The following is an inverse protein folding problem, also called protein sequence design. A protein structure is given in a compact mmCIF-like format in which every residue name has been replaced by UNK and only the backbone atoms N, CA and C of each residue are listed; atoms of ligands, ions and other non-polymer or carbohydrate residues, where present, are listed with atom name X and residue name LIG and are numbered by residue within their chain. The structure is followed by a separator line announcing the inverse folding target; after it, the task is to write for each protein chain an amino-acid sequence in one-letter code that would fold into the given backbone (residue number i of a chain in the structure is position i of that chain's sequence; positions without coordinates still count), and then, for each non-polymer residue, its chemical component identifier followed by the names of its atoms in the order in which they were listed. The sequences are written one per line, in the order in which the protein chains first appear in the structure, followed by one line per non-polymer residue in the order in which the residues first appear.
data_IF_308901179841
#
_entry.id   IF_308901179841
#
_cell.length_a   1.000
_cell.length_b   1.000
_cell.length_c   1.000
_cell.angle_alpha   90.00
_cell.angle_beta   90.00
_cell.angle_gamma   90.00
#
_symmetry.space_group_name_H-M   'P 1'
#
loop_
_entity.id
_entity.type
_entity.pdbx_description
1 polymer ?
#
# COMPACT_ATOMS: atom_id res chain seq x y z
N UNK A 1 15.96 4.93 12.09
CA UNK A 1 15.66 4.34 10.95
C UNK A 1 16.11 4.77 9.38
N UNK A 2 16.38 4.69 8.75
CA UNK A 2 16.70 5.32 7.38
C UNK A 2 15.30 5.63 6.39
N UNK A 3 14.81 6.49 6.71
CA UNK A 3 13.49 6.66 5.61
C UNK A 3 14.00 6.73 4.45
N UNK A 4 13.39 6.35 3.44
CA UNK A 4 13.35 6.83 1.76
C UNK A 4 12.82 8.12 1.25
N UNK A 5 13.77 9.07 0.57
CA UNK A 5 13.29 10.49 0.10
C UNK A 5 11.82 10.47 -0.70
N UNK A 6 11.98 9.44 -1.22
CA UNK A 6 11.21 9.58 -2.48
C UNK A 6 10.33 8.15 -2.71
N UNK A 7 8.94 8.09 -3.16
CA UNK A 7 8.02 7.01 -3.58
C UNK A 7 9.21 6.12 -4.85
N UNK A 8 9.70 5.28 -4.64
CA UNK A 8 10.60 3.94 -5.28
C UNK A 8 10.08 4.09 -6.76
N UNK A 9 8.67 4.32 -7.32
CA UNK A 9 8.20 4.35 -8.54
C UNK A 9 8.13 5.95 -9.15
N UNK A 10 8.58 7.02 -8.54
CA UNK A 10 8.84 8.53 -8.98
C UNK A 10 9.93 8.82 -10.34
N UNK A 11 8.70 7.86 -11.46
CA UNK A 11 9.51 8.32 -12.56
C UNK A 11 8.36 6.97 -13.96
N UNK A 12 8.18 5.76 -13.12
CA UNK A 12 6.82 5.08 -14.18
C UNK A 12 5.62 5.18 -14.19
N UNK A 13 5.54 6.69 -13.77
CA UNK A 13 4.08 7.16 -13.79
C UNK A 13 3.39 6.46 -15.10
N UNK A 14 1.97 5.60 -14.58
CA UNK A 14 1.21 5.78 -14.92
C UNK A 14 0.63 7.17 -15.73
N UNK A 15 1.06 7.55 -17.40
CA UNK A 15 0.64 9.08 -17.46
C UNK A 15 -0.72 9.26 -17.04
N UNK A 16 -0.35 10.33 -16.10
CA UNK A 16 -1.79 11.13 -16.00
C UNK A 16 -0.77 11.81 -17.15
N UNK A 17 -2.40 11.64 -18.37
CA UNK A 17 -2.54 12.24 -19.55
C UNK A 17 -3.14 12.68 -18.95
N UNK A 18 -2.90 14.62 -18.52
CA UNK A 18 -3.93 15.63 -18.22
C UNK A 18 -4.31 15.20 -20.14
N UNK A 19 -5.67 14.91 -20.10
CA UNK A 19 -6.97 15.15 -20.40
C UNK A 19 -7.40 16.67 -19.76
N UNK A 20 -6.82 17.85 -19.93
CA UNK A 20 -7.50 19.09 -19.45
C UNK A 20 -8.46 19.00 -20.16
N UNK A 21 -9.92 18.94 -19.09
CA UNK A 21 -11.27 19.07 -19.10
C UNK A 21 -11.54 20.12 -18.17
N UNK A 22 -11.80 21.46 -18.84
CA UNK A 22 -12.27 22.53 -18.45
C UNK A 22 -13.79 22.02 -17.83
N UNK A 23 -13.92 21.96 -16.67
CA UNK A 23 -15.36 21.85 -16.36
C UNK A 23 -15.65 23.16 -15.67
N UNK A 24 -16.23 24.70 -16.55
CA UNK A 24 -17.55 25.61 -15.96
C UNK A 24 -18.01 25.10 -14.71
N UNK A 25 -17.57 26.19 -13.74
CA UNK A 25 -18.12 26.02 -12.39
C UNK A 25 -20.04 26.63 -12.96
N UNK A 26 -20.97 25.56 -12.91
CA UNK A 26 -22.00 26.38 -13.04
C UNK A 26 -22.52 26.48 -11.24
N UNK A 27 -22.61 27.99 -10.83
CA UNK A 27 -23.01 28.46 -9.76
C UNK A 27 -24.24 28.43 -9.45
N UNK A 28 -25.08 27.77 -8.79
CA UNK A 28 -26.30 28.40 -7.79
C UNK A 28 -26.46 27.15 -6.79
N UNK A 29 -26.29 27.62 -5.54
CA UNK A 29 -27.59 28.18 -4.64
C UNK A 29 -26.79 27.93 -2.87
N UNK A 30 -27.44 28.80 -2.80
CA UNK A 30 -27.07 29.12 -0.81
C UNK A 30 -27.95 28.43 -0.06
N UNK A 31 -27.14 27.93 1.21
CA UNK A 31 -27.92 27.49 2.40
C UNK A 31 -26.80 27.41 3.91
N UNK A 32 -26.88 28.67 4.83
CA UNK A 32 -26.71 28.64 5.91
C UNK A 32 -25.30 28.83 6.31
N UNK A 33 -25.32 30.00 6.81
CA UNK A 33 -24.59 30.52 7.85
C UNK A 33 -24.40 29.33 9.52
N UNK A 34 -23.29 28.71 9.33
CA UNK A 34 -23.37 27.81 10.63
C UNK A 34 -21.89 27.79 10.43
N UNK A 35 -20.72 28.66 11.94
CA UNK A 35 -19.56 28.70 12.02
C UNK A 35 -18.71 27.05 11.66
N UNK A 36 -17.63 27.46 11.12
CA UNK A 36 -17.06 26.29 10.58
C UNK A 36 -16.69 25.26 11.77
N UNK A 37 -17.97 24.21 11.79
CA UNK A 37 -17.12 23.12 12.25
C UNK A 37 -15.79 22.73 12.03
N UNK A 38 -15.35 21.92 13.27
CA UNK A 38 -14.09 20.81 13.20
C UNK A 38 -14.37 20.20 12.59
N UNK A 39 -14.64 19.79 11.04
CA UNK A 39 -15.19 19.06 10.41
C UNK A 39 -13.29 18.27 9.80
N UNK A 40 -13.19 16.83 10.71
CA UNK A 40 -11.74 16.41 10.26
C UNK A 40 -11.78 15.95 9.00
N UNK A 41 -10.65 16.19 8.21
CA UNK A 41 -9.92 15.79 7.05
C UNK A 41 -11.15 14.35 6.63
N UNK A 42 -10.95 13.35 7.31
CA UNK A 42 -11.56 12.03 7.32
C UNK A 42 -13.14 12.28 7.08
N UNK A 43 -13.95 13.54 7.27
CA UNK A 43 -15.52 13.78 7.29
C UNK A 43 -15.48 14.24 5.85
N UNK A 44 -14.85 15.13 5.57
CA UNK A 44 -14.43 15.72 4.43
C UNK A 44 -14.58 15.15 3.08
N UNK A 45 -13.73 14.19 3.52
CA UNK A 45 -13.30 12.73 1.88
C UNK A 45 -14.80 11.96 2.04
N UNK A 46 -15.52 11.49 3.68
CA UNK A 46 -16.37 10.47 3.11
C UNK A 46 -17.75 10.92 2.77
N UNK A 47 -17.67 12.43 2.71
CA UNK A 47 -18.81 12.93 2.43
C UNK A 47 -19.23 13.20 1.46
N UNK A 48 -17.78 13.42 0.14
CA UNK A 48 -17.36 14.23 -0.59
C UNK A 48 -18.20 13.18 -1.73
N UNK A 49 -19.00 12.66 -2.23
CA UNK A 49 -19.81 12.28 -3.03
C UNK A 49 -19.23 11.12 -3.73
N UNK A 50 -19.51 9.72 -3.15
CA UNK A 50 -20.08 8.38 -3.51
C UNK A 50 -18.51 7.70 -4.16
N UNK A 51 -18.24 6.53 -4.49
CA UNK A 51 -16.89 5.45 -4.59
C UNK A 51 -16.81 5.88 -5.63
N UNK A 52 -17.19 6.65 -6.70
CA UNK A 52 -16.37 7.16 -7.87
C UNK A 52 -16.17 8.18 -8.32
N UNK A 53 -15.96 9.05 -7.45
CA UNK A 53 -15.37 10.55 -7.64
C UNK A 53 -13.80 10.68 -7.21
N UNK A 54 -13.21 11.27 -7.75
CA UNK A 54 -11.54 11.25 -7.07
C UNK A 54 -11.67 12.06 -6.18
N UNK A 55 -10.53 12.17 -4.59
CA UNK A 55 -10.56 13.28 -3.72
C UNK A 55 -9.89 13.85 -4.02
N UNK A 56 -8.55 13.87 -4.84
CA UNK A 56 -7.71 14.75 -5.16
C UNK A 56 -7.97 16.25 -5.00
N UNK A 57 -9.01 16.73 -5.62
CA UNK A 57 -9.48 18.15 -5.63
C UNK A 57 -9.91 18.88 -4.13
N UNK A 58 -10.53 17.83 -3.25
CA UNK A 58 -10.74 17.86 -1.83
C UNK A 58 -9.29 17.91 -0.86
N UNK A 59 -8.43 17.14 -1.26
CA UNK A 59 -6.91 17.54 -0.79
C UNK A 59 -6.65 18.14 -1.04
N UNK A 60 -6.01 18.37 -2.36
CA UNK A 60 -6.09 20.16 -2.74
C UNK A 60 -6.52 21.36 -1.93
N UNK A 61 -7.88 21.20 -2.12
CA UNK A 61 -8.63 22.54 -1.43
C UNK A 61 -8.02 22.71 -0.13
N UNK A 62 -8.24 21.37 0.62
CA UNK A 62 -8.24 20.99 1.97
C UNK A 62 -6.31 21.93 2.20
N UNK A 63 -4.97 21.23 1.38
CA UNK A 63 -4.41 22.33 1.62
C UNK A 63 -4.33 24.19 1.23
N UNK A 64 -5.12 24.00 0.07
CA UNK A 64 -5.00 25.48 -0.17
C UNK A 64 -5.89 26.85 1.19
N UNK A 65 -6.72 25.58 1.97
CA UNK A 65 -6.84 26.63 3.19
C UNK A 65 -5.76 26.52 4.50
N UNK A 66 -4.52 25.89 3.92
CA UNK A 66 -3.79 26.49 4.70
C UNK A 66 -3.26 25.45 6.15
N UNK A 67 -4.13 24.41 6.01
CA UNK A 67 -4.46 23.29 7.25
C UNK A 67 -3.14 22.30 7.00
N UNK A 68 -2.68 22.03 8.01
CA UNK A 68 -1.62 20.50 7.56
C UNK A 68 -2.53 19.43 7.60
N UNK A 69 -1.54 18.59 6.36
CA UNK A 69 -2.12 17.22 6.75
C UNK A 69 -0.74 16.15 7.39
N UNK A 70 -1.16 15.40 8.48
CA UNK A 70 -0.09 14.62 9.16
C UNK A 70 0.15 13.22 8.49
N UNK A 71 1.15 12.97 8.38
CA UNK A 71 1.44 11.73 7.81
C UNK A 71 0.16 10.27 8.42
N UNK A 72 0.08 10.22 9.76
CA UNK A 72 -0.52 9.11 10.41
C UNK A 72 -2.05 9.75 10.24
N UNK A 73 -2.72 10.55 9.85
CA UNK A 73 -3.81 10.84 9.78
C UNK A 73 -4.18 10.34 8.29
N UNK A 74 -3.21 10.34 6.98
CA UNK A 74 -3.87 9.85 6.13
C UNK A 74 -3.46 8.18 5.95
N UNK A 75 -2.48 7.47 6.76
CA UNK A 75 -2.39 6.14 6.51
C UNK A 75 -3.73 5.62 7.46
N UNK A 76 -4.09 6.21 8.59
CA UNK A 76 -5.35 5.66 9.32
C UNK A 76 -6.09 5.40 8.60
N UNK A 77 -6.59 6.63 7.44
CA UNK A 77 -7.57 7.16 6.67
C UNK A 77 -7.85 6.13 5.27
N UNK A 78 -6.35 5.36 4.74
CA UNK A 78 -6.15 4.51 3.86
C UNK A 78 -6.49 3.09 4.54
N UNK A 79 -6.51 3.35 5.48
CA UNK A 79 -6.72 1.74 6.45
C UNK A 79 -8.26 1.72 6.23
N UNK A 80 -8.68 2.64 6.61
CA UNK A 80 -10.43 2.73 6.81
C UNK A 80 -10.74 2.45 5.77
N UNK A 81 -10.11 3.10 4.66
CA UNK A 81 -10.42 2.73 3.24
C UNK A 81 -10.81 1.27 2.65
N UNK A 82 -9.30 1.08 3.24
CA UNK A 82 -9.30 -0.71 2.72
C UNK A 82 -10.60 -1.70 3.65
N UNK A 83 -10.50 -1.10 4.50
CA UNK A 83 -11.43 -1.68 5.42
C UNK A 83 -13.15 -1.82 5.00
N UNK A 84 -13.41 -0.70 4.36
CA UNK A 84 -14.46 -0.04 3.31
C UNK A 84 -14.43 -0.70 2.14
N UNK A 85 -13.31 -1.18 1.42
CA UNK A 85 -13.18 -1.77 0.12
C UNK A 85 -13.50 -0.70 -0.88
N UNK A 86 -12.98 0.44 -0.22
CA UNK A 86 -12.69 1.74 -1.17
C UNK A 86 -11.47 1.70 -1.96
N UNK A 87 -10.57 0.48 -2.59
CA UNK A 87 -9.80 0.67 -2.98
C UNK A 87 -8.77 1.29 -4.38
N UNK A 88 -10.00 2.21 -4.83
CA UNK A 88 -9.70 3.03 -6.03
C UNK A 88 -9.39 4.75 -5.44
N UNK A 89 -10.01 4.81 -4.12
CA UNK A 89 -9.88 6.01 -3.17
C UNK A 89 -8.69 5.91 -2.33
N UNK A 90 -8.45 4.50 -1.75
CA UNK A 90 -7.31 4.54 -0.89
C UNK A 90 -5.71 4.41 -1.95
N UNK A 91 -5.75 4.28 -2.88
CA UNK A 91 -4.40 4.11 -3.82
C UNK A 91 -4.27 5.34 -4.54
N UNK A 92 -5.68 6.40 -4.84
CA UNK A 92 -5.47 8.09 -4.83
C UNK A 92 -4.60 8.71 -4.11
N UNK A 93 -4.87 8.32 -2.45
CA UNK A 93 -4.14 8.66 -1.70
C UNK A 93 -3.20 8.42 -1.15
N UNK A 94 -2.64 7.18 -1.00
CA UNK A 94 -1.58 6.21 -0.82
C UNK A 94 -0.50 6.78 -2.20
N UNK A 95 -0.70 7.25 -3.22
CA UNK A 95 0.30 7.34 -4.55
C UNK A 95 -0.28 9.18 -4.32
N UNK A 96 -0.72 9.97 -3.71
CA UNK A 96 -0.67 11.14 -3.37
C UNK A 96 0.30 11.28 -2.08
N UNK A 97 0.11 10.43 -0.92
CA UNK A 97 1.13 10.46 -0.24
C UNK A 97 2.79 10.28 -0.23
N UNK A 98 2.69 9.58 -1.02
CA UNK A 98 4.13 9.13 -1.88
C UNK A 98 4.48 10.32 -2.96
N UNK A 99 3.97 10.46 -3.85
CA UNK A 99 4.57 11.13 -5.01
C UNK A 99 4.23 12.56 -4.83
N UNK A 100 3.33 13.24 -4.20
CA UNK A 100 3.21 14.67 -4.26
C UNK A 100 3.79 15.51 -2.84
N UNK A 101 3.57 15.08 -1.67
CA UNK A 101 3.94 15.13 -0.52
C UNK A 101 5.20 14.99 -0.51
N UNK A 102 6.16 13.98 -1.01
CA UNK A 102 7.16 13.07 -0.71
C UNK A 102 7.54 12.88 1.04
N UNK A 103 6.46 11.94 1.35
CA UNK A 103 6.44 11.49 2.69
C UNK A 103 7.16 10.31 2.47
N UNK A 104 8.28 10.35 3.65
CA UNK A 104 8.46 8.60 3.36
C UNK A 104 8.34 7.78 3.72
N UNK A 105 7.84 7.01 3.26
CA UNK A 105 6.97 5.57 2.83
C UNK A 105 7.83 4.50 3.68
N UNK A 106 7.14 4.34 4.90
CA UNK A 106 6.99 2.84 5.70
C UNK A 106 7.31 1.31 4.77
N UNK A 107 8.24 0.69 4.90
CA UNK A 107 7.97 -0.79 4.58
C UNK A 107 6.15 -1.02 4.31
N UNK A 108 5.89 -0.86 5.48
CA UNK A 108 4.28 -1.35 5.46
C UNK A 108 3.24 -0.14 4.42
N UNK A 109 3.92 1.17 4.62
CA UNK A 109 2.54 1.46 3.41
C UNK A 109 3.16 1.28 2.12
N UNK A 110 4.31 0.60 2.00
CA UNK A 110 4.71 0.22 0.31
C UNK A 110 3.83 -1.40 0.25
N UNK A 111 3.72 -1.82 1.17
CA UNK A 111 3.29 -3.25 1.29
C UNK A 111 1.46 -3.23 0.91
N UNK A 112 0.79 -1.74 1.63
CA UNK A 112 -0.75 -1.17 1.63
C UNK A 112 -0.24 -1.03 0.08
N UNK A 113 0.46 -0.05 -0.14
CA UNK A 113 0.45 -0.04 -1.99
C UNK A 113 0.45 -0.81 -3.29
N UNK A 114 0.83 -2.17 -2.56
CA UNK A 114 1.17 -2.86 -3.00
C UNK A 114 -0.09 -3.90 -3.42
N UNK A 115 -0.95 -4.03 -2.18
CA UNK A 115 -2.20 -4.71 -1.89
C UNK A 115 -3.29 -4.14 -3.02
N UNK A 116 -3.67 -2.54 -2.97
CA UNK A 116 -4.22 -1.77 -3.30
C UNK A 116 -4.27 -1.80 -5.07
N UNK A 117 -2.60 -1.46 -5.77
CA UNK A 117 -2.17 -1.64 -7.52
C UNK A 117 -3.16 -3.22 -7.61
N UNK A 118 -2.60 -4.22 -6.78
CA UNK A 118 -3.02 -5.60 -7.47
C UNK A 118 -4.86 -5.79 -7.32
N UNK A 119 -5.22 -5.10 -5.92
CA UNK A 119 -6.81 -5.19 -5.86
C UNK A 119 -7.64 -3.97 -7.28
N UNK A 120 -6.89 -3.20 -7.19
CA UNK A 120 -7.24 -1.26 -8.52
C UNK A 120 -6.82 -1.90 -9.91
N UNK A 121 -5.76 -2.66 -10.24
CA UNK A 121 -5.28 -2.62 -11.12
C UNK A 121 -5.06 -4.06 -11.95
N UNK A 122 -4.53 -4.74 -11.27
CA UNK A 122 -4.33 -6.37 -11.27
C UNK A 122 -3.06 -6.57 -10.98
N UNK A 123 -2.80 -8.16 -10.80
CA UNK A 123 -1.46 -8.39 -10.72
C UNK A 123 0.00 -7.98 -11.24
N UNK A 124 -0.27 -7.88 -12.61
CA UNK A 124 0.80 -7.35 -13.59
C UNK A 124 1.36 -6.31 -13.32
N UNK A 125 0.36 -5.29 -12.84
CA UNK A 125 0.50 -3.54 -12.44
C UNK A 125 1.47 -3.61 -11.06
N UNK A 126 0.71 -4.76 -10.20
CA UNK A 126 1.22 -5.19 -8.90
C UNK A 126 2.79 -5.25 -8.93
N UNK A 127 2.92 -6.09 -9.53
CA UNK A 127 4.27 -6.78 -10.20
C UNK A 127 5.45 -5.77 -10.33
N UNK A 128 4.98 -4.60 -11.62
CA UNK A 128 5.92 -3.66 -11.78
C UNK A 128 6.46 -2.77 -11.00
N UNK A 129 5.14 -2.57 -10.15
CA UNK A 129 5.37 -1.71 -9.13
C UNK A 129 6.87 -2.33 -7.87
N UNK A 130 6.21 -3.62 -7.82
CA UNK A 130 7.02 -4.49 -6.83
C UNK A 130 8.72 -4.63 -7.48
N UNK A 131 8.62 -4.88 -8.56
CA UNK A 131 10.71 -4.36 -9.08
C UNK A 131 10.80 -3.43 -8.92
N UNK A 132 10.10 -2.21 -9.05
CA UNK A 132 10.76 -0.86 -8.37
C UNK A 132 11.21 -0.54 -7.06
N UNK A 133 10.81 -1.29 -6.28
CA UNK A 133 11.09 -1.47 -4.86
C UNK A 133 12.07 -1.28 -4.90
N UNK A 134 13.06 -0.89 -4.28
CA UNK A 134 14.92 -1.15 -3.51
C UNK A 134 15.03 -2.14 -3.49
N UNK A 135 15.90 -2.99 -3.56
CA UNK A 135 16.21 -4.20 -3.14
C UNK A 135 16.70 -4.27 -1.60
N UNK A 136 17.24 -3.08 -0.63
CA UNK A 136 17.41 -3.02 0.57
C UNK A 136 16.08 -3.35 1.13
N UNK A 137 14.70 -2.69 0.62
CA UNK A 137 13.59 -2.92 1.29
C UNK A 137 13.29 -4.38 1.32
N UNK A 138 13.40 -5.03 0.33
CA UNK A 138 13.04 -6.11 0.07
C UNK A 138 13.69 -7.00 0.57
N UNK A 139 15.25 -7.03 0.94
CA UNK A 139 16.10 -7.69 1.37
C UNK A 139 15.54 -7.98 3.19
N UNK A 140 15.05 -6.59 3.53
CA UNK A 140 14.95 -6.04 5.46
C UNK A 140 13.84 -6.65 5.51
N UNK A 141 12.43 -6.79 4.56
CA UNK A 141 11.63 -7.58 4.69
C UNK A 141 11.49 -9.11 4.78
N UNK A 142 12.73 -9.57 3.92
CA UNK A 142 12.72 -10.75 4.19
C UNK A 142 13.88 -10.97 5.51
N UNK A 143 14.37 -10.53 5.76
CA UNK A 143 15.09 -10.78 7.62
C UNK A 143 14.32 -10.78 8.33
N UNK A 144 12.98 -9.74 8.48
CA UNK A 144 12.06 -9.80 9.60
C UNK A 144 10.92 -11.00 9.14
N UNK A 145 10.80 -11.77 7.64
CA UNK A 145 9.94 -12.89 7.90
C UNK A 145 10.98 -13.84 8.04
N UNK A 146 12.08 -14.18 7.91
CA UNK A 146 13.54 -15.21 8.46
C UNK A 146 13.47 -15.00 9.71
N UNK A 147 13.42 -14.49 10.33
CA UNK A 147 12.94 -14.04 12.14
C UNK A 147 11.30 -14.14 12.87
N UNK A 148 10.82 -13.90 12.20
CA UNK A 148 9.47 -14.45 12.54
C UNK A 148 9.17 -16.22 12.02
N UNK A 149 9.54 -16.64 10.90
CA UNK A 149 9.40 -17.80 10.87
C UNK A 149 10.14 -18.91 11.49
N UNK A 150 12.01 -18.08 11.91
CA UNK A 150 12.21 -18.98 13.10
C UNK A 150 11.25 -19.31 14.30
N UNK A 151 11.13 -17.99 14.97
CA UNK A 151 10.22 -17.59 15.97
C UNK A 151 8.62 -19.07 16.41
N UNK A 152 8.06 -18.85 14.88
CA UNK A 152 7.09 -20.00 14.38
C UNK A 152 7.82 -21.24 14.81
N UNK A 153 8.74 -21.58 14.38
CA UNK A 153 9.15 -23.06 14.59
C UNK A 153 9.41 -23.09 15.97
N UNK A 154 10.07 -22.30 16.59
CA UNK A 154 9.76 -22.68 18.09
C UNK A 154 9.38 -22.52 18.95
N UNK A 155 8.02 -22.38 18.28
CA UNK A 155 7.12 -22.01 19.60
C UNK A 155 6.31 -23.26 18.73
N UNK A 156 6.36 -24.16 17.96
CA UNK A 156 5.51 -25.30 17.03
C UNK A 156 4.83 -24.90 16.20
N UNK A 157 4.68 -23.60 16.07
CA UNK A 157 3.42 -23.08 14.86
C UNK A 157 3.41 -23.31 13.84
N UNK A 158 4.47 -24.41 12.84
CA UNK A 158 4.93 -24.68 12.22
C UNK A 158 4.53 -26.03 12.03
N UNK A 159 3.00 -26.40 11.44
CA UNK A 159 2.93 -27.75 11.53
C UNK A 159 2.58 -28.67 10.30
N UNK A 160 2.55 -27.33 9.08
CA UNK A 160 2.20 -27.89 7.81
C UNK A 160 2.66 -26.74 6.43
N UNK A 161 2.72 -27.39 5.61
CA UNK A 161 2.66 -26.79 3.93
C UNK A 161 2.71 -25.03 3.70
N UNK A 162 1.55 -24.38 4.40
CA UNK A 162 1.22 -23.66 4.25
C UNK A 162 2.43 -22.29 4.68
N UNK A 163 3.23 -22.48 5.78
CA UNK A 163 4.13 -21.59 6.58
C UNK A 163 5.68 -21.91 5.39
N UNK A 164 6.01 -23.50 5.31
CA UNK A 164 7.16 -23.12 4.34
C UNK A 164 7.00 -22.69 2.98
N UNK A 165 5.66 -23.04 2.56
CA UNK A 165 5.71 -22.54 0.72
C UNK A 165 5.70 -20.94 0.77
N UNK A 166 5.28 -20.16 1.61
CA UNK A 166 5.20 -19.04 1.85
C UNK A 166 6.40 -18.27 1.89
N UNK A 167 7.43 -19.57 3.04
CA UNK A 167 8.71 -18.79 2.64
C UNK A 167 9.64 -18.96 1.78
N UNK A 168 9.34 -20.25 1.00
CA UNK A 168 9.39 -20.87 -0.21
C UNK A 168 9.55 -19.71 -1.37
N UNK A 169 8.08 -19.39 -1.61
CA UNK A 169 7.54 -18.57 -2.79
C UNK A 169 8.81 -17.23 -2.38
N UNK A 170 8.73 -16.39 -1.19
CA UNK A 170 9.70 -15.40 -0.60
C UNK A 170 10.92 -15.57 -1.11
N UNK A 171 11.46 -16.72 -1.24
CA UNK A 171 13.07 -16.95 -1.28
C UNK A 171 13.37 -17.15 -3.18
N UNK A 172 12.49 -17.31 -3.48
CA UNK A 172 12.15 -17.49 -5.00
C UNK A 172 12.04 -15.97 -5.46
N UNK A 173 11.02 -15.58 -4.99
CA UNK A 173 10.74 -13.81 -5.67
C UNK A 173 12.18 -13.10 -5.33
N UNK A 174 12.74 -13.40 -4.42
CA UNK A 174 14.18 -12.20 -3.81
C UNK A 174 15.30 -13.62 -4.55
N UNK A 175 15.38 -14.61 -5.28
CA UNK A 175 16.37 -15.03 -5.82
C UNK A 175 17.06 -16.12 -5.06
N UNK A 176 16.94 -16.46 -4.12
CA UNK A 176 17.31 -17.00 -2.96
C UNK A 176 16.93 -18.17 -3.26
N UNK A 177 17.12 -19.26 -4.12
CA UNK A 177 17.18 -20.74 -4.45
C UNK A 177 17.63 -21.63 -3.20
N UNK A 178 18.99 -21.68 -2.89
CA UNK A 178 19.43 -22.37 -2.00
C UNK A 178 18.75 -22.44 -0.94
N UNK A 179 18.47 -21.34 -0.39
CA UNK A 179 17.19 -21.71 0.95
C UNK A 179 15.85 -22.24 0.88
N UNK A 180 15.44 -22.58 -0.60
CA UNK A 180 14.38 -23.28 -0.60
C UNK A 180 14.40 -24.56 -0.92
N UNK A 181 15.80 -25.38 -1.29
CA UNK A 181 16.05 -26.16 -1.22
C UNK A 181 16.53 -26.79 0.47
N UNK A 182 17.03 -26.10 0.84
CA UNK A 182 17.45 -26.20 2.65
C UNK A 182 15.97 -26.24 3.60
N UNK A 183 14.57 -25.70 2.49
CA UNK A 183 13.34 -25.95 3.32
C UNK A 183 12.28 -27.05 2.72
N UNK A 184 12.57 -27.39 1.60
CA UNK A 184 12.23 -28.79 0.66
C UNK A 184 12.59 -30.10 1.95
N UNK A 185 14.31 -29.68 1.74
CA UNK A 185 15.37 -30.98 3.08
C UNK A 185 14.39 -31.22 4.18
N UNK A 186 13.96 -29.93 4.76
CA UNK A 186 13.52 -29.95 6.20
C UNK A 186 12.32 -30.70 6.07
N UNK A 187 11.01 -30.10 5.47
CA UNK A 187 9.69 -30.23 5.21
C UNK A 187 9.67 -32.41 5.06
N UNK A 188 10.54 -32.60 4.49
CA UNK A 188 10.85 -33.98 3.59
C UNK A 188 11.63 -34.79 4.98
N UNK A 189 12.38 -34.03 6.05
CA UNK A 189 12.88 -35.06 7.17
C UNK A 189 11.84 -35.16 8.44
N UNK A 190 10.49 -33.86 8.35
CA UNK A 190 9.58 -33.69 8.85
C UNK A 190 8.34 -34.33 8.53
N UNK A 191 8.06 -34.86 7.02
CA UNK A 191 7.15 -35.56 7.02
C UNK A 191 6.06 -34.64 6.75
N UNK A 192 6.66 -33.64 6.26
CA UNK A 192 5.43 -32.35 6.15
C UNK A 192 5.30 -32.86 4.21
N UNK A 193 3.66 -32.51 3.96
CA UNK A 193 3.70 -33.00 2.62
C UNK A 193 4.01 -31.29 1.30
N UNK A 194 4.99 -32.05 0.72
CA UNK A 194 5.29 -30.84 -0.34
C UNK A 194 4.37 -30.73 -1.38
N UNK A 195 3.45 -29.19 -1.13
CA UNK A 195 2.32 -28.94 -2.62
C UNK A 195 3.36 -28.12 -3.72
N UNK A 196 3.11 -29.25 -4.34
CA UNK A 196 3.59 -28.87 -6.30
C UNK A 196 4.64 -29.80 -6.76
N UNK A 197 4.30 -31.33 -6.59
CA UNK A 197 5.14 -32.33 -7.57
C UNK A 197 3.96 -32.64 -8.67
#
# INVERSE_FOLDING_TARGET
MKLLRSNPCRGTAISRVFGSLNYSTNTLASSSTTSPTFQSLHHRILFYKGPRVSVLPVLHQWLKEGRDVEQSELRDFIIKLRRSRCYNLALEISEWMGDEMNFDLHPGDIAIRLDLISRVHGNKRAERYFDCIPNELKHKCLEKAEALFEKMKDLEFVKGPFTYNVMMNLYTEVGKYGKVDILVNEMEEKGIEILGR
#
